data_IF_546301723273
#
_entry.id   IF_546301723273
#
_cell.length_a   1.000
_cell.length_b   1.000
_cell.length_c   1.000
_cell.angle_alpha   90.00
_cell.angle_beta   90.00
_cell.angle_gamma   90.00
#
_symmetry.space_group_name_H-M   'P 1'
#
loop_
_entity.id
_entity.type
_entity.pdbx_description
1 polymer ?
#
# COMPACT_ATOMS: atom_id res chain seq x y z
N UNK A 1 8.98 -11.44 -1.79
CA UNK A 1 9.98 -10.69 -2.47
C UNK A 1 10.04 -9.34 -3.49
N UNK A 2 9.20 -9.15 -4.52
CA UNK A 2 9.19 -8.50 -5.84
C UNK A 2 9.45 -6.81 -5.16
N UNK A 3 8.72 -6.40 -4.19
CA UNK A 3 8.74 -5.11 -3.84
C UNK A 3 10.30 -4.49 -3.20
N UNK A 4 10.64 -5.57 -2.46
CA UNK A 4 11.92 -5.25 -1.71
C UNK A 4 13.44 -5.27 -2.88
N UNK A 5 12.90 -6.59 -3.61
CA UNK A 5 13.85 -6.42 -5.12
C UNK A 5 14.32 -5.43 -5.70
N UNK A 6 12.53 -4.24 -5.92
CA UNK A 6 12.83 -3.25 -6.57
C UNK A 6 13.46 -1.96 -6.40
N UNK A 7 13.11 -1.99 -4.73
CA UNK A 7 13.73 -0.57 -3.70
C UNK A 7 15.15 -0.93 -3.58
N UNK A 8 15.48 -2.05 -3.67
CA UNK A 8 16.87 -2.29 -3.24
C UNK A 8 17.65 -2.26 -4.78
N UNK A 9 17.23 -2.22 -5.62
CA UNK A 9 17.95 -2.00 -6.93
C UNK A 9 18.37 -0.63 -7.30
N UNK A 10 17.45 0.30 -6.43
CA UNK A 10 17.84 1.77 -6.91
C UNK A 10 18.70 2.62 -5.79
N UNK A 11 19.46 1.63 -4.77
CA UNK A 11 19.89 2.47 -3.63
C UNK A 11 21.42 1.74 -4.00
N UNK A 12 22.17 2.40 -2.95
CA UNK A 12 23.29 1.98 -3.22
C UNK A 12 23.85 1.04 -1.74
N UNK A 13 24.47 0.27 -1.87
CA UNK A 13 25.21 -0.70 -0.99
C UNK A 13 24.70 -0.71 0.30
N UNK A 14 25.16 0.15 0.62
CA UNK A 14 25.38 0.90 2.41
C UNK A 14 23.44 1.27 3.00
N UNK A 15 22.47 1.57 1.82
CA UNK A 15 21.38 2.34 2.18
C UNK A 15 20.63 0.88 1.92
N UNK A 16 20.97 -0.10 1.51
CA UNK A 16 19.78 -1.25 1.56
C UNK A 16 18.68 -1.56 2.59
N UNK A 17 19.50 -1.37 3.65
CA UNK A 17 18.74 -1.49 4.92
C UNK A 17 17.82 -0.87 5.01
N UNK A 18 17.82 0.68 4.83
CA UNK A 18 16.64 1.70 5.33
C UNK A 18 15.61 1.61 3.96
N UNK A 19 16.53 1.02 2.63
CA UNK A 19 15.59 0.54 1.53
C UNK A 19 14.18 -0.18 1.45
N UNK A 20 14.80 -1.50 2.14
CA UNK A 20 14.01 -3.00 3.05
C UNK A 20 12.93 -2.06 4.22
N UNK A 21 13.92 -1.40 4.93
CA UNK A 21 12.37 -0.19 6.37
C UNK A 21 11.56 0.48 5.57
N UNK A 22 12.07 0.48 4.69
CA UNK A 22 10.89 1.85 3.93
C UNK A 22 9.64 0.79 3.33
N UNK A 23 10.19 -0.24 2.67
CA UNK A 23 9.36 -1.07 1.75
C UNK A 23 8.26 -1.90 2.94
N UNK A 24 8.94 -2.13 3.83
CA UNK A 24 7.59 -3.09 5.31
C UNK A 24 7.44 -2.32 5.77
N UNK A 25 7.56 -0.91 5.98
CA UNK A 25 6.88 0.37 6.73
C UNK A 25 5.13 0.70 6.28
N UNK A 26 5.74 0.94 4.57
CA UNK A 26 4.20 1.16 3.85
C UNK A 26 3.26 -0.24 3.75
N UNK A 27 4.01 -1.67 3.80
CA UNK A 27 3.04 -3.03 3.86
C UNK A 27 2.62 -2.62 5.43
N UNK A 28 3.29 -2.36 6.26
CA UNK A 28 2.74 -2.33 7.87
C UNK A 28 1.47 -1.14 7.73
N UNK A 29 1.99 0.43 7.60
CA UNK A 29 0.96 1.26 7.28
C UNK A 29 -0.62 0.64 6.90
N UNK A 30 -0.11 0.23 5.19
CA UNK A 30 -1.13 -0.38 4.77
C UNK A 30 -1.96 -1.15 4.83
N UNK A 31 -1.57 -2.29 5.86
CA UNK A 31 -2.24 -3.39 6.88
C UNK A 31 -3.13 -2.53 7.86
N UNK A 32 -2.36 -1.59 8.85
CA UNK A 32 -3.30 -1.21 9.84
C UNK A 32 -3.96 0.02 9.38
N UNK A 33 -3.92 0.39 8.27
CA UNK A 33 -5.40 0.87 7.60
C UNK A 33 -6.39 0.17 7.03
N UNK A 34 -6.11 -0.83 6.63
CA UNK A 34 -7.11 -1.66 5.81
C UNK A 34 -8.32 -2.54 7.25
N UNK A 35 -7.19 -2.72 8.47
CA UNK A 35 -7.82 -3.53 9.64
C UNK A 35 -8.68 -2.22 10.47
N UNK A 36 -8.55 -0.77 10.53
CA UNK A 36 -8.88 -0.01 10.92
C UNK A 36 -10.18 0.47 9.93
N UNK A 37 -10.30 0.41 9.07
CA UNK A 37 -11.31 0.59 7.65
C UNK A 37 -12.48 -0.29 7.84
N UNK A 38 -12.00 -1.58 8.02
CA UNK A 38 -12.78 -3.00 8.60
C UNK A 38 -13.75 -2.71 9.79
N UNK A 39 -12.84 -2.18 11.10
CA UNK A 39 -13.48 -2.35 11.64
C UNK A 39 -14.42 -0.84 12.14
N UNK A 40 -14.06 0.36 11.19
CA UNK A 40 -14.75 1.27 10.87
C UNK A 40 -16.22 1.02 10.49
N UNK A 41 -16.03 0.28 9.37
CA UNK A 41 -17.29 0.05 8.55
C UNK A 41 -18.21 -1.14 9.25
N UNK A 42 -17.56 -1.63 9.89
CA UNK A 42 -17.95 -2.69 10.49
C UNK A 42 -19.12 -2.27 12.17
N UNK A 43 -18.44 -1.56 12.65
CA UNK A 43 -19.20 -0.27 14.08
C UNK A 43 -20.20 0.70 13.23
N UNK A 44 -19.92 1.20 12.08
CA UNK A 44 -20.51 1.92 11.52
C UNK A 44 -22.40 1.14 10.90
N UNK A 45 -22.03 0.26 10.64
CA UNK A 45 -23.46 -0.71 10.50
C UNK A 45 -24.31 -1.60 11.51
N UNK A 46 -23.22 -1.05 12.80
CA UNK A 46 -23.60 -2.20 14.32
C UNK A 46 -23.59 -3.36 14.13
N UNK A 47 -22.39 -3.36 13.29
CA UNK A 47 -21.82 -4.90 13.67
C UNK A 47 -20.58 -4.80 14.20
N UNK A 48 -20.89 -4.50 15.47
CA UNK A 48 -19.22 -4.51 16.48
C UNK A 48 -19.56 -5.31 17.51
N UNK A 49 -20.35 -6.56 17.59
CA UNK A 49 -20.13 -7.63 18.37
C UNK A 49 -20.14 -9.13 17.81
N UNK A 50 -19.76 -10.05 18.08
CA UNK A 50 -20.00 -11.38 16.92
C UNK A 50 -21.42 -11.50 16.72
N UNK A 51 -22.38 -11.57 17.87
CA UNK A 51 -24.05 -11.99 17.71
C UNK A 51 -24.47 -10.47 16.76
N UNK A 52 -24.04 -9.44 16.18
CA UNK A 52 -24.24 -8.52 15.55
C UNK A 52 -23.99 -8.69 13.89
N UNK A 53 -23.04 -9.11 13.68
CA UNK A 53 -21.81 -9.86 12.60
C UNK A 53 -23.28 -10.39 11.33
N UNK A 54 -23.09 -9.60 10.46
CA UNK A 54 -24.32 -10.00 9.63
C UNK A 54 -23.67 -9.99 8.21
N UNK A 55 -23.76 -11.16 6.79
CA UNK A 55 -23.17 -10.94 5.33
C UNK A 55 -22.53 -10.15 5.02
N UNK A 56 -24.04 -8.81 4.99
CA UNK A 56 -24.02 -7.77 4.59
C UNK A 56 -23.03 -6.79 4.45
N UNK A 57 -23.01 -6.31 6.26
CA UNK A 57 -21.42 -5.90 7.08
C UNK A 57 -20.08 -6.29 6.69
N UNK A 58 -19.92 -7.67 6.47
CA UNK A 58 -18.61 -8.07 6.28
C UNK A 58 -18.60 -7.69 4.75
N UNK A 59 -19.26 -7.81 3.65
CA UNK A 59 -19.49 -7.32 2.12
C UNK A 59 -18.78 -6.28 2.27
N UNK A 60 -19.46 -5.06 2.53
CA UNK A 60 -19.08 -3.82 3.29
C UNK A 60 -17.86 -3.40 3.21
N UNK A 61 -17.42 -4.04 4.34
CA UNK A 61 -15.97 -3.82 5.87
C UNK A 61 -15.01 -4.84 4.48
N UNK A 62 -14.97 -5.69 3.71
CA UNK A 62 -14.15 -6.79 2.95
C UNK A 62 -13.89 -5.43 1.69
N UNK A 63 -14.92 -4.46 1.20
CA UNK A 63 -14.95 -4.10 0.03
C UNK A 63 -13.77 -2.57 0.43
N UNK A 64 -13.47 -2.33 1.53
CA UNK A 64 -12.89 -1.48 1.91
C UNK A 64 -11.24 -1.98 0.71
N UNK A 65 -11.35 -2.94 0.71
CA UNK A 65 -9.64 -3.24 0.02
C UNK A 65 -9.63 -2.22 -1.50
N UNK A 66 -10.99 -2.43 -1.53
CA UNK A 66 -11.10 -1.70 -3.22
C UNK A 66 -10.06 -0.49 -3.53
N UNK A 67 -10.72 0.60 -2.60
CA UNK A 67 -10.17 1.94 -2.51
C UNK A 67 -8.77 2.01 -1.93
N UNK A 68 -8.83 1.09 -1.16
CA UNK A 68 -6.97 1.30 -1.10
C UNK A 68 -5.83 0.78 -2.16
N UNK A 69 -6.79 -0.38 -2.37
CA UNK A 69 -5.79 -1.09 -3.95
C UNK A 69 -6.01 0.50 -4.52
N UNK A 70 -6.98 0.69 -5.45
CA UNK A 70 -7.05 1.62 -6.50
C UNK A 70 -6.03 2.65 -6.10
N UNK A 71 -5.86 3.72 -4.86
CA UNK A 71 -5.35 4.35 -4.28
C UNK A 71 -3.86 3.88 -5.12
N UNK A 72 -2.91 2.87 -4.27
CA UNK A 72 -1.80 2.35 -4.42
C UNK A 72 -1.77 2.13 -5.97
N UNK A 73 -2.58 1.95 -7.24
CA UNK A 73 -2.45 1.85 -8.47
C UNK A 73 -2.12 3.09 -8.89
N UNK A 74 -3.12 4.35 -8.54
CA UNK A 74 -3.31 5.30 -8.86
C UNK A 74 -1.90 5.93 -8.47
N UNK A 75 -1.09 5.50 -6.99
CA UNK A 75 0.05 6.43 -7.09
C UNK A 75 1.15 5.76 -7.90
N UNK A 76 1.30 4.82 -8.26
CA UNK A 76 1.95 4.04 -8.67
C UNK A 76 2.10 4.52 -10.09
N UNK A 77 0.47 4.76 -11.13
CA UNK A 77 0.40 5.08 -12.61
C UNK A 77 0.71 6.73 -12.61
N UNK A 78 0.86 7.46 -11.34
CA UNK A 78 1.18 8.92 -11.15
C UNK A 78 2.23 9.21 -11.23
N UNK A 79 2.81 8.41 -10.61
CA UNK A 79 5.03 8.69 -9.95
C UNK A 79 5.17 7.58 -11.01
N UNK A 80 5.15 6.69 -11.68
CA UNK A 80 5.97 6.35 -12.18
C UNK A 80 6.58 6.36 -13.80
N UNK A 81 5.69 7.10 -14.76
CA UNK A 81 5.98 8.28 -15.97
C UNK A 81 7.23 8.98 -14.74
N UNK A 82 7.10 9.94 -13.81
CA UNK A 82 8.44 10.59 -13.33
C UNK A 82 9.35 10.33 -12.83
N UNK A 83 9.47 8.89 -12.31
CA UNK A 83 10.44 8.56 -12.28
C UNK A 83 11.45 7.97 -13.20
N UNK A 84 10.62 7.32 -14.31
CA UNK A 84 10.76 6.57 -15.71
C UNK A 84 11.89 7.70 -16.18
N UNK A 85 11.55 8.99 -16.40
CA UNK A 85 12.28 10.18 -16.80
C UNK A 85 13.45 10.69 -16.32
N UNK A 86 13.41 10.53 -14.74
CA UNK A 86 14.47 10.72 -13.86
C UNK A 86 15.60 9.98 -14.38
N UNK A 87 14.92 8.51 -14.23
CA UNK A 87 16.27 7.50 -14.51
C UNK A 87 16.69 8.06 -15.86
N UNK A 88 16.00 8.19 -17.25
CA UNK A 88 16.65 8.03 -18.53
C UNK A 88 17.12 9.31 -18.74
N UNK A 89 17.08 10.39 -17.71
CA UNK A 89 17.95 11.75 -18.22
C UNK A 89 19.27 11.76 -16.75
N UNK A 90 19.43 10.63 -16.37
CA UNK A 90 20.86 10.39 -15.52
C UNK A 90 21.63 9.50 -16.38
N UNK A 91 21.11 8.62 -17.13
CA UNK A 91 22.05 7.94 -18.27
C UNK A 91 22.55 8.76 -19.96
N UNK A 92 21.73 10.18 -19.94
CA UNK A 92 22.25 10.91 -20.63
C UNK A 92 23.58 11.51 -20.66
N UNK A 93 23.90 12.22 -19.14
CA UNK A 93 24.56 12.42 -18.77
C UNK A 93 25.77 12.26 -17.94
N UNK A 94 26.10 10.70 -18.23
CA UNK A 94 27.16 9.74 -17.88
C UNK A 94 27.86 9.63 -19.15
#
# INVERSE_FOLDING_TARGET
>A
MAAFEVVRSHVTQHQRGLATGIANMGGFVGALTIVFLIGLILDSLGAGTPETYTLEAFRWAMASHIPVILLGILMIALLYPKAKRALTGRAQTS
#
